data_IF_768233420683
#
_entry.id   IF_768233420683
#
_cell.length_a   1.000
_cell.length_b   1.000
_cell.length_c   1.000
_cell.angle_alpha   90.00
_cell.angle_beta   90.00
_cell.angle_gamma   90.00
#
_symmetry.space_group_name_H-M   'P 1'
#
loop_
_entity.id
_entity.type
_entity.pdbx_description
1 polymer ?
#
# COMPACT_ATOMS: atom_id res chain seq x y z
N UNK A 1 -7.73 -9.12 0.03
CA UNK A 1 -9.57 -10.01 0.21
C UNK A 1 -10.07 -9.04 -1.35
N UNK A 2 -10.82 -8.23 -0.24
CA UNK A 2 -11.25 -7.52 -1.69
C UNK A 2 -10.93 -7.56 -2.96
N UNK A 3 -9.82 -6.96 -3.12
CA UNK A 3 -9.21 -6.68 -4.28
C UNK A 3 -9.14 -8.17 -4.88
N UNK A 4 -7.98 -8.97 -4.71
CA UNK A 4 -8.11 -10.51 -5.03
C UNK A 4 -8.99 -10.95 -5.69
N UNK A 5 -10.08 -10.94 -5.14
CA UNK A 5 -11.31 -11.65 -5.22
C UNK A 5 -12.24 -10.40 -6.24
N UNK A 6 -11.89 -9.55 -6.69
CA UNK A 6 -12.67 -8.41 -7.28
C UNK A 6 -14.01 -8.13 -7.18
N UNK A 7 -14.42 -7.91 -5.30
CA UNK A 7 -15.26 -7.75 -5.02
C UNK A 7 -16.49 -6.28 -5.29
N UNK A 8 -15.64 -5.46 -6.21
CA UNK A 8 -16.17 -4.04 -6.77
C UNK A 8 -16.73 -4.01 -7.55
N UNK A 9 -16.39 -5.11 -8.56
CA UNK A 9 -16.84 -5.31 -10.20
C UNK A 9 -17.47 -6.15 -9.74
N UNK A 10 -17.81 -7.32 -8.91
CA UNK A 10 -18.98 -7.92 -9.25
C UNK A 10 -20.33 -7.41 -8.07
N UNK A 11 -19.95 -6.24 -7.39
CA UNK A 11 -21.22 -5.50 -7.34
C UNK A 11 -21.85 -4.43 -8.05
N UNK A 12 -20.83 -3.89 -8.68
CA UNK A 12 -21.16 -3.12 -9.62
C UNK A 12 -21.40 -3.79 -10.69
N UNK A 13 -21.13 -4.78 -11.25
CA UNK A 13 -21.73 -5.88 -12.44
C UNK A 13 -23.20 -6.44 -12.08
N UNK A 14 -23.70 -6.73 -10.98
CA UNK A 14 -24.93 -7.04 -10.30
C UNK A 14 -25.69 -5.83 -10.36
N UNK A 15 -25.08 -4.55 -9.11
CA UNK A 15 -26.08 -3.46 -9.54
C UNK A 15 -26.40 -2.52 -10.87
N UNK A 16 -25.27 -2.27 -11.94
CA UNK A 16 -25.28 -1.36 -12.65
C UNK A 16 -25.91 -1.90 -14.37
N UNK A 17 -25.56 -3.91 -14.45
CA UNK A 17 -25.58 -4.54 -15.47
C UNK A 17 -26.72 -5.80 -15.39
N UNK A 18 -27.26 -5.52 -13.87
CA UNK A 18 -28.30 -7.08 -13.36
C UNK A 18 -27.42 -8.42 -13.81
N UNK A 19 -25.85 -8.19 -13.85
CA UNK A 19 -25.07 -9.36 -14.45
C UNK A 19 -25.05 -10.09 -12.72
N UNK A 20 -25.74 -11.36 -12.50
CA UNK A 20 -25.28 -12.43 -10.89
C UNK A 20 -23.59 -13.29 -11.10
N UNK A 21 -23.29 -13.75 -12.42
CA UNK A 21 -22.09 -14.16 -12.77
C UNK A 21 -21.35 -13.93 -13.80
N UNK A 22 -21.18 -12.72 -14.42
CA UNK A 22 -20.46 -12.34 -15.27
C UNK A 22 -19.67 -13.15 -15.38
N UNK A 23 -19.66 -13.80 -16.48
CA UNK A 23 -18.87 -15.20 -17.08
C UNK A 23 -17.03 -14.21 -18.01
N UNK A 24 -17.54 -12.89 -18.34
CA UNK A 24 -16.36 -12.37 -18.90
C UNK A 24 -15.59 -11.86 -17.93
N UNK A 25 -15.43 -11.69 -16.55
CA UNK A 25 -15.16 -11.09 -15.93
C UNK A 25 -13.37 -12.11 -15.92
N UNK A 26 -12.13 -11.37 -15.54
CA UNK A 26 -11.47 -12.38 -15.40
C UNK A 26 -11.34 -13.14 -13.91
N UNK A 27 -11.14 -14.64 -13.99
CA UNK A 27 -11.04 -15.36 -12.94
C UNK A 27 -10.20 -15.13 -11.84
N UNK A 28 -10.33 -14.07 -10.94
CA UNK A 28 -9.50 -14.12 -9.56
C UNK A 28 -9.16 -15.58 -9.16
N UNK A 29 -7.34 -15.75 -8.99
CA UNK A 29 -6.55 -16.79 -8.68
C UNK A 29 -6.11 -16.88 -7.23
N UNK A 30 -6.08 -15.63 -6.66
CA UNK A 30 -5.67 -15.33 -5.31
C UNK A 30 -6.24 -14.65 -4.23
N UNK A 31 -6.14 -16.06 -3.76
CA UNK A 31 -6.33 -16.22 -2.45
C UNK A 31 -5.23 -15.56 -1.13
N UNK A 32 -6.17 -14.62 0.03
CA UNK A 32 -4.92 -14.53 0.90
C UNK A 32 -4.14 -15.74 1.58
N UNK A 33 -5.11 -16.62 2.46
CA UNK A 33 -4.35 -17.52 2.87
C UNK A 33 -3.18 -18.55 2.36
N UNK A 34 -2.16 -18.60 2.89
CA UNK A 34 -1.11 -18.74 2.37
C UNK A 34 -0.40 -18.03 1.70
N UNK A 35 -0.63 -17.13 1.22
CA UNK A 35 0.15 -16.08 -0.07
C UNK A 35 1.25 -15.46 0.55
N UNK A 36 1.98 -15.59 -0.54
CA UNK A 36 3.12 -14.46 -0.51
C UNK A 36 2.95 -12.66 -0.61
N UNK A 37 3.07 -12.38 0.56
CA UNK A 37 2.62 -10.74 1.05
C UNK A 37 4.12 -10.14 1.22
N UNK A 38 4.37 -9.09 0.30
CA UNK A 38 5.29 -8.12 -0.47
C UNK A 38 5.33 -6.83 0.67
N UNK A 39 5.67 -6.39 1.67
CA UNK A 39 5.92 -5.43 2.15
C UNK A 39 7.16 -3.91 1.51
N UNK A 40 6.67 -3.02 1.15
CA UNK A 40 7.96 -2.21 1.04
C UNK A 40 7.81 -1.18 2.01
N UNK A 41 8.73 -1.30 3.21
CA UNK A 41 9.22 -0.75 4.61
C UNK A 41 8.40 -1.70 5.47
N UNK A 42 9.24 -1.35 6.54
CA UNK A 42 8.44 -1.80 7.89
C UNK A 42 8.39 -0.56 8.90
N UNK A 43 7.91 0.14 8.44
CA UNK A 43 6.63 1.38 9.22
C UNK A 43 6.11 1.32 10.26
N UNK A 44 5.92 1.86 10.90
CA UNK A 44 4.50 1.62 11.71
C UNK A 44 3.37 0.72 11.67
N UNK A 45 2.54 1.49 10.41
CA UNK A 45 1.83 0.75 9.76
C UNK A 45 1.54 -0.46 9.24
N UNK A 46 2.62 -0.51 8.46
CA UNK A 46 3.51 -1.94 7.85
C UNK A 46 3.76 -3.23 9.37
N UNK A 47 3.53 -3.10 10.54
CA UNK A 47 3.85 -3.53 11.40
C UNK A 47 2.31 -3.91 12.18
N UNK A 48 1.21 -3.59 11.64
CA UNK A 48 0.15 -3.25 12.39
C UNK A 48 -0.29 -4.07 11.11
N UNK A 49 0.24 -3.81 10.13
CA UNK A 49 -0.86 -5.32 9.36
C UNK A 49 0.08 -6.30 8.94
N UNK A 50 1.46 -6.64 9.68
CA UNK A 50 1.96 -7.84 10.18
C UNK A 50 1.45 -8.48 10.70
N UNK A 51 0.63 -7.83 11.73
CA UNK A 51 0.08 -8.25 13.15
C UNK A 51 -1.51 -8.77 12.30
N UNK A 52 -1.78 -8.05 11.47
CA UNK A 52 -3.14 -8.03 11.17
C UNK A 52 -3.36 -9.24 10.11
N UNK A 53 -2.45 -9.61 9.45
CA UNK A 53 -2.00 -10.81 8.44
C UNK A 53 -1.65 -12.20 9.20
N UNK A 54 -1.32 -12.00 10.60
CA UNK A 54 -1.08 -13.56 11.31
C UNK A 54 -2.07 -14.42 10.87
N UNK A 55 -3.02 -14.29 11.20
CA UNK A 55 -4.33 -15.30 11.03
C UNK A 55 -4.94 -15.73 9.61
N UNK A 56 -3.73 -15.16 8.57
CA UNK A 56 -3.99 -16.16 6.71
C UNK A 56 -3.16 -16.91 7.00
N UNK A 57 -2.13 -17.02 7.73
CA UNK A 57 -0.80 -18.35 7.39
C UNK A 57 -0.30 -17.77 6.62
N UNK A 58 0.13 -16.51 5.99
CA UNK A 58 0.83 -16.15 4.87
C UNK A 58 2.22 -15.80 5.27
N UNK A 59 3.00 -15.78 4.04
CA UNK A 59 4.86 -15.73 4.26
C UNK A 59 4.61 -14.49 3.45
N UNK A 60 5.64 -13.66 4.91
CA UNK A 60 5.93 -12.08 4.52
C UNK A 60 7.36 -11.39 4.65
N UNK A 61 7.78 -11.03 3.30
CA UNK A 61 8.94 -10.63 2.70
C UNK A 61 8.88 -8.95 2.47
N UNK A 62 9.81 -8.34 3.16
CA UNK A 62 9.86 -7.14 3.62
C UNK A 62 11.23 -6.34 2.88
N UNK A 63 11.22 -5.27 2.21
CA UNK A 63 12.33 -4.99 1.77
C UNK A 63 12.17 -3.05 2.61
N UNK A 64 13.29 -3.02 3.38
CA UNK A 64 13.63 -2.10 3.92
C UNK A 64 15.04 -1.68 4.68
N UNK A 65 15.91 -0.42 4.05
CA UNK A 65 17.32 -0.77 4.55
C UNK A 65 17.56 -0.30 5.62
N UNK A 66 17.18 0.22 6.52
CA UNK A 66 17.12 0.31 7.93
C UNK A 66 16.71 -0.65 9.13
N UNK A 67 15.67 -1.95 8.59
CA UNK A 67 15.34 -2.73 9.66
C UNK A 67 16.65 -4.09 9.50
N UNK A 68 17.01 -3.75 10.93
CA UNK A 68 17.68 -5.44 11.13
C UNK A 68 17.33 -6.71 10.63
N UNK A 69 18.06 -7.59 10.66
CA UNK A 69 17.98 -9.16 10.21
C UNK A 69 17.14 -9.36 11.97
N UNK A 70 17.65 -8.92 12.77
CA UNK A 70 17.15 -9.12 14.03
C UNK A 70 15.65 -9.32 14.09
N UNK A 71 15.62 -7.54 14.20
CA UNK A 71 13.78 -6.90 13.70
C UNK A 71 13.04 -7.81 13.35
N UNK A 72 13.67 -8.25 12.23
CA UNK A 72 12.91 -8.69 11.10
C UNK A 72 12.45 -10.56 11.67
N UNK A 73 13.53 -10.91 12.02
CA UNK A 73 13.12 -12.65 12.60
C UNK A 73 12.16 -12.43 14.32
N UNK A 74 12.20 -11.00 14.85
CA UNK A 74 11.45 -10.88 16.27
C UNK A 74 10.03 -10.85 15.41
N UNK A 75 9.53 -10.06 14.14
CA UNK A 75 8.46 -9.86 13.61
C UNK A 75 7.95 -10.89 13.21
N UNK A 76 8.58 -12.19 12.91
CA UNK A 76 8.49 -13.07 11.96
C UNK A 76 8.25 -12.66 10.38
N UNK A 77 8.92 -11.99 9.72
CA UNK A 77 8.73 -11.54 8.92
C UNK A 77 10.51 -12.01 8.28
N UNK A 78 10.52 -12.27 6.52
CA UNK A 78 11.95 -12.19 6.07
C UNK A 78 12.45 -10.75 5.72
N UNK A 79 13.53 -10.03 6.02
CA UNK A 79 13.86 -9.07 4.91
C UNK A 79 14.58 -9.60 3.71
N UNK A 80 14.89 -9.07 2.69
CA UNK A 80 14.77 -9.54 1.31
C UNK A 80 15.07 -8.30 0.61
N UNK A 81 15.73 -7.88 -0.79
CA UNK A 81 16.03 -6.58 -1.57
C UNK A 81 14.47 -6.37 -2.24
N UNK A 82 14.76 -5.40 -2.66
CA UNK A 82 13.20 -4.77 -3.27
C UNK A 82 13.05 -5.81 -4.59
N UNK A 83 13.45 -5.74 -5.15
CA UNK A 83 13.21 -6.31 -6.81
C UNK A 83 13.07 -7.96 -6.44
N UNK A 84 13.38 -8.31 -4.95
CA UNK A 84 12.93 -9.94 -4.57
C UNK A 84 11.45 -10.38 -4.22
N UNK A 85 10.91 -9.09 -3.55
CA UNK A 85 9.73 -9.32 -3.31
C UNK A 85 8.37 -8.80 -4.25
N UNK A 86 9.10 -7.93 -5.64
CA UNK A 86 8.66 -7.70 -6.44
C UNK A 86 8.38 -8.88 -7.20
N UNK A 87 9.49 -9.77 -7.56
CA UNK A 87 9.15 -11.08 -8.39
C UNK A 87 8.53 -12.85 -7.11
N UNK A 88 8.52 -12.54 -6.66
CA UNK A 88 8.35 -13.28 -5.40
C UNK A 88 6.44 -13.15 -4.92
N UNK A 89 6.38 -12.17 -4.16
CA UNK A 89 5.10 -11.64 -3.83
C UNK A 89 3.69 -11.73 -4.55
N UNK A 90 2.47 -12.60 -4.11
CA UNK A 90 1.31 -12.12 -4.54
C UNK A 90 0.77 -11.38 -4.03
N UNK A 91 1.30 -10.59 -3.34
CA UNK A 91 0.42 -9.13 -3.08
C UNK A 91 1.50 -8.18 -2.55
N UNK A 92 1.96 -7.07 -3.11
CA UNK A 92 2.69 -6.15 -2.82
C UNK A 92 2.08 -4.77 -2.45
N UNK A 93 2.19 -4.27 -1.05
CA UNK A 93 2.04 -2.87 -0.41
C UNK A 93 3.11 -2.30 -0.03
N UNK A 94 3.21 -0.71 -0.47
CA UNK A 94 3.48 0.25 0.11
C UNK A 94 3.42 0.63 1.07
N UNK A 95 4.57 0.98 2.38
CA UNK A 95 4.08 1.59 3.14
C UNK A 95 5.36 2.68 3.69
N UNK A 96 5.98 2.89 2.63
CA UNK A 96 7.17 3.99 2.51
C UNK A 96 6.90 5.65 2.39
N UNK A 97 7.78 6.56 3.12
CA UNK A 97 7.62 7.46 3.27
C UNK A 97 7.59 8.49 2.18
N UNK A 98 7.30 9.76 2.08
CA UNK A 98 7.86 10.33 1.13
C UNK A 98 9.00 10.97 1.26
N UNK A 99 10.12 10.94 0.63
CA UNK A 99 11.73 11.46 0.51
C UNK A 99 11.81 11.40 -0.81
N UNK A 100 12.94 12.32 -0.73
CA UNK A 100 13.75 12.71 -1.96
C UNK A 100 14.56 10.64 -2.72
N UNK A 101 14.80 10.13 -1.38
CA UNK A 101 15.52 9.01 -2.12
C UNK A 101 14.12 8.21 -2.64
N UNK A 102 13.18 8.31 -2.14
CA UNK A 102 11.86 6.91 -2.26
C UNK A 102 10.73 7.66 -3.62
N UNK A 103 10.81 8.82 -4.10
CA UNK A 103 10.18 9.36 -4.97
C UNK A 103 10.56 8.26 -6.51
N UNK A 104 9.37 8.17 -7.06
CA UNK A 104 9.36 7.28 -8.29
C UNK A 104 10.07 6.19 -7.95
N UNK A 105 10.65 5.29 -6.42
CA UNK A 105 11.30 4.33 -6.86
C UNK A 105 10.51 3.15 -7.27
N UNK A 106 9.60 3.28 -7.35
CA UNK A 106 8.37 2.28 -7.76
C UNK A 106 8.20 2.52 -9.12
N UNK A 107 9.42 1.70 -10.32
CA UNK A 107 9.19 2.42 -11.45
C UNK A 107 8.72 1.24 -12.39
N UNK A 108 9.18 1.23 -13.50
CA UNK A 108 8.93 0.29 -15.06
C UNK A 108 9.39 -1.10 -14.27
N UNK A 109 10.67 -1.38 -14.07
CA UNK A 109 11.56 -2.24 -13.32
C UNK A 109 10.94 -3.04 -12.24
N UNK A 110 10.39 -2.66 -11.51
CA UNK A 110 9.95 -3.22 -10.50
C UNK A 110 8.77 -3.43 -10.43
N UNK A 111 7.87 -2.92 -11.36
CA UNK A 111 6.65 -3.42 -11.76
C UNK A 111 6.48 -4.61 -13.00
N UNK A 112 7.54 -4.63 -14.07
CA UNK A 112 7.66 -5.83 -14.76
C UNK A 112 7.78 -6.66 -14.20
N UNK A 113 8.70 -6.84 -12.77
CA UNK A 113 8.85 -7.69 -11.64
C UNK A 113 7.88 -8.68 -11.23
N UNK A 114 6.74 -7.85 -11.40
CA UNK A 114 5.10 -8.21 -10.45
C UNK A 114 4.95 -9.55 -11.35
N UNK A 115 4.26 -10.95 -10.33
CA UNK A 115 3.84 -11.69 -11.06
C UNK A 115 2.59 -11.44 -11.62
N UNK A 116 1.84 -12.81 -12.73
CA UNK A 116 0.41 -12.33 -13.11
C UNK A 116 -0.40 -12.73 -11.45
N UNK A 117 -1.70 -12.12 -11.80
CA UNK A 117 -2.87 -12.10 -10.74
C UNK A 117 -2.14 -11.34 -9.08
N UNK A 118 -1.08 -10.77 -9.25
CA UNK A 118 -0.15 -9.73 -8.35
C UNK A 118 -1.32 -8.78 -8.05
N UNK A 119 -1.73 -8.66 -6.40
CA UNK A 119 -2.62 -7.31 -5.69
C UNK A 119 -1.53 -6.34 -5.72
N UNK A 120 -1.44 -5.28 -6.30
CA UNK A 120 -0.28 -4.23 -5.72
C UNK A 120 -0.93 -3.06 -5.33
N UNK A 121 -0.66 -2.42 -4.18
CA UNK A 121 -1.16 -1.70 -3.10
C UNK A 121 -0.63 -0.69 -2.54
N UNK A 122 -1.11 0.51 -3.09
CA UNK A 122 -0.62 1.98 -2.35
C UNK A 122 -1.67 2.97 -1.79
N UNK A 123 -1.30 2.15 -0.87
CA UNK A 123 -2.14 3.92 0.92
C UNK A 123 -0.67 4.54 1.72
N UNK A 124 0.29 5.00 0.91
CA UNK A 124 1.52 5.46 1.18
C UNK A 124 1.47 6.92 0.58
N UNK A 125 2.26 7.34 -0.46
CA UNK A 125 2.32 8.31 -0.74
C UNK A 125 2.51 8.13 -2.57
N UNK A 126 1.64 8.87 -3.33
CA UNK A 126 1.29 8.69 -4.21
C UNK A 126 2.71 9.14 -5.42
N UNK A 127 3.48 9.80 -4.72
CA UNK A 127 4.71 10.08 -5.51
C UNK A 127 6.32 9.45 -5.31
N UNK A 128 5.45 8.09 -4.47
CA UNK A 128 6.26 6.69 -4.96
C UNK A 128 6.54 6.05 -5.90
N UNK A 129 5.44 6.14 -6.49
CA UNK A 129 5.22 5.22 -7.86
C UNK A 129 5.03 6.33 -9.33
N UNK A 130 5.48 5.84 -10.06
CA UNK A 130 5.68 6.35 -11.48
C UNK A 130 4.03 6.00 -11.82
N UNK A 131 3.09 7.14 -12.34
CA UNK A 131 1.95 6.62 -12.70
C UNK A 131 2.15 6.21 -14.38
N UNK A 132 3.13 6.51 -14.56
CA UNK A 132 3.22 6.52 -16.16
C UNK A 132 3.74 5.09 -16.15
N UNK A 133 4.54 4.71 -15.91
CA UNK A 133 5.01 3.41 -15.72
C UNK A 133 3.75 2.69 -15.06
N UNK A 134 3.19 2.87 -13.89
CA UNK A 134 2.36 2.37 -13.63
C UNK A 134 1.23 1.78 -14.67
N UNK A 135 0.96 2.97 -15.64
CA UNK A 135 -0.28 3.22 -16.50
C UNK A 135 0.41 1.85 -17.70
N UNK A 136 1.74 1.87 -18.32
CA UNK A 136 1.82 1.34 -19.03
C UNK A 136 2.15 -0.55 -18.98
N UNK A 137 2.18 -0.09 -17.64
CA UNK A 137 2.37 -2.09 -17.27
C UNK A 137 1.29 -2.49 -16.66
N UNK A 138 -0.06 -1.84 -16.10
CA UNK A 138 -1.13 -1.79 -15.51
C UNK A 138 -2.76 -2.26 -16.93
N UNK A 139 -2.47 -1.13 -17.97
CA UNK A 139 -2.96 -1.63 -19.22
C UNK A 139 -2.89 -3.25 -19.77
N UNK A 140 -1.96 -4.06 -19.25
CA UNK A 140 -2.10 -5.18 -19.83
C UNK A 140 -3.09 -6.23 -18.84
N UNK A 141 -3.79 -5.52 -18.34
CA UNK A 141 -4.82 -6.30 -16.96
C UNK A 141 -4.07 -7.52 -16.55
N UNK A 142 -2.60 -7.73 -16.55
CA UNK A 142 -2.29 -9.27 -15.56
C UNK A 142 -2.17 -9.21 -13.98
N UNK A 143 -2.52 -7.73 -13.42
CA UNK A 143 -2.24 -7.53 -12.04
C UNK A 143 -3.36 -6.57 -11.55
N UNK A 144 -3.51 -6.38 -10.21
CA UNK A 144 -5.00 -5.81 -9.54
C UNK A 144 -4.44 -4.74 -9.06
N UNK A 145 -4.84 -3.32 -9.13
CA UNK A 145 -4.04 -2.04 -8.77
C UNK A 145 -4.98 -1.43 -7.51
N UNK A 146 -5.08 -1.36 -6.53
CA UNK A 146 -5.53 -0.21 -5.68
C UNK A 146 -4.97 0.87 -5.13
N UNK A 147 -5.11 1.98 -5.30
CA UNK A 147 -4.29 3.24 -5.49
C UNK A 147 -5.33 4.05 -3.90
N UNK A 148 -4.68 4.10 -3.07
CA UNK A 148 -5.77 5.56 -2.12
C UNK A 148 -5.05 6.22 -2.17
N UNK A 149 -3.84 6.74 -2.59
CA UNK A 149 -3.16 8.02 -2.82
C UNK A 149 -2.15 8.61 -4.88
N UNK A 150 -2.33 9.47 -4.71
CA UNK A 150 -1.81 10.08 -6.43
C UNK A 150 -1.31 10.88 -6.39
N UNK A 151 -0.42 10.95 -7.36
CA UNK A 151 0.42 12.23 -7.47
C UNK A 151 0.10 12.45 -9.23
N UNK A 152 0.01 13.91 -9.59
CA UNK A 152 -0.43 14.76 -8.61
C UNK A 152 -1.91 14.40 -7.63
N UNK A 153 -2.61 15.39 -6.40
CA UNK A 153 -3.69 14.83 -6.01
C UNK A 153 -4.47 15.96 -6.07
N UNK A 154 -5.53 15.71 -6.35
CA UNK A 154 -6.26 14.73 -7.14
C UNK A 154 -5.87 14.03 -8.58
N UNK A 155 -5.70 13.19 -8.77
CA UNK A 155 -5.40 12.38 -9.98
C UNK A 155 -6.20 12.83 -11.36
N UNK A 156 -5.37 13.78 -12.53
CA UNK A 156 -6.24 14.30 -13.12
C UNK A 156 -7.47 13.31 -13.80
N UNK A 157 -9.04 14.11 -14.14
CA UNK A 157 -9.76 13.60 -14.69
C UNK A 157 -9.70 12.65 -15.66
N UNK A 158 -9.08 13.68 -16.58
CA UNK A 158 -8.76 12.32 -17.80
C UNK A 158 -7.54 10.94 -17.88
N UNK A 159 -7.45 11.35 -16.88
CA UNK A 159 -5.89 10.47 -16.49
C UNK A 159 -6.26 9.06 -16.56
N UNK A 160 -5.20 8.17 -17.72
CA UNK A 160 -6.05 7.13 -18.38
C UNK A 160 -5.92 6.10 -17.07
N UNK A 161 -4.89 5.78 -16.03
CA UNK A 161 -5.32 5.02 -14.38
C UNK A 161 -6.75 4.92 -14.45
N UNK A 162 -7.88 6.02 -14.90
CA UNK A 162 -8.96 6.14 -14.06
C UNK A 162 -9.71 5.16 -14.97
N UNK A 163 -9.47 4.43 -16.04
CA UNK A 163 -10.54 3.99 -16.98
C UNK A 163 -9.91 2.74 -17.00
N UNK A 164 -8.61 2.06 -16.31
CA UNK A 164 -8.70 0.48 -16.78
C UNK A 164 -9.68 0.00 -15.34
N UNK A 165 -9.80 -1.30 -16.03
CA UNK A 165 -10.89 -2.22 -15.55
C UNK A 165 -10.38 -2.74 -13.74
N UNK A 166 -8.54 -2.80 -14.24
CA UNK A 166 -8.23 -3.54 -12.91
C UNK A 166 -7.51 -2.49 -11.54
N UNK A 167 -7.67 -1.12 -12.42
CA UNK A 167 -7.75 -0.59 -11.08
C UNK A 167 -8.48 0.57 -10.39
N UNK A 168 -8.15 0.22 -9.28
CA UNK A 168 -9.38 1.23 -8.20
C UNK A 168 -8.50 2.02 -7.28
N UNK A 169 -9.38 3.28 -7.90
CA UNK A 169 -8.60 4.21 -6.79
C UNK A 169 -9.61 4.94 -6.15
N UNK A 170 -9.25 4.99 -4.63
CA UNK A 170 -10.38 5.89 -4.03
C UNK A 170 -9.44 7.12 -3.18
N UNK A 171 -9.96 8.23 -3.24
CA UNK A 171 -9.75 9.55 -2.83
C UNK A 171 -9.24 9.89 -1.40
N UNK A 172 -8.05 9.25 -0.85
CA UNK A 172 -7.14 9.41 0.13
C UNK A 172 -7.95 9.66 1.68
N UNK A 173 -8.48 8.45 1.49
CA UNK A 173 -9.97 7.82 2.55
C UNK A 173 -9.20 7.40 3.73
N UNK A 174 -7.89 6.23 3.34
CA UNK A 174 -7.40 5.67 4.04
C UNK A 174 -7.32 5.88 5.60
N UNK A 175 -6.13 7.26 5.75
CA UNK A 175 -6.44 8.04 7.18
C UNK A 175 -7.73 8.80 7.76
N UNK A 176 -8.67 8.43 6.99
CA UNK A 176 -9.56 9.52 7.77
C UNK A 176 -11.20 8.86 8.24
N UNK A 177 -11.48 9.31 9.31
CA UNK A 177 -12.71 8.58 9.73
C UNK A 177 -12.92 8.95 11.41
N UNK A 178 -14.06 9.16 11.71
CA UNK A 178 -14.35 9.48 13.14
C UNK A 178 -13.32 9.43 14.10
N UNK A 179 -12.66 8.06 14.22
CA UNK A 179 -11.62 7.91 15.31
C UNK A 179 -10.32 7.99 14.58
N UNK A 180 -9.98 8.44 13.69
CA UNK A 180 -8.67 8.98 12.96
C UNK A 180 -8.78 10.45 13.39
N UNK A 181 -9.91 11.49 13.03
CA UNK A 181 -10.01 12.68 13.22
C UNK A 181 -9.87 13.28 14.87
N UNK A 182 -10.32 12.29 15.73
CA UNK A 182 -10.19 12.37 17.10
C UNK A 182 -9.42 12.09 17.81
N UNK A 183 -8.68 11.14 17.11
CA UNK A 183 -7.20 10.72 17.85
C UNK A 183 -5.82 11.68 17.34
N UNK A 184 -5.94 11.37 15.87
CA UNK A 184 -5.02 13.12 15.44
C UNK A 184 -5.39 14.40 16.35
N UNK A 185 -6.27 14.47 16.22
CA UNK A 185 -6.79 15.77 17.36
C UNK A 185 -6.21 15.78 18.55
N UNK A 186 -6.77 14.17 19.56
CA UNK A 186 -6.17 14.32 20.95
C UNK A 186 -4.64 13.93 21.15
N UNK A 187 -3.65 14.14 20.03
CA UNK A 187 -2.44 13.44 19.58
C UNK A 187 -1.73 14.95 19.59
N UNK A 188 -2.62 15.92 18.61
CA UNK A 188 -1.75 17.32 18.70
C UNK A 188 -2.29 18.54 19.80
N UNK A 189 -3.44 17.90 20.80
CA UNK A 189 -3.49 18.61 21.97
C UNK A 189 -2.42 18.03 22.63
N UNK A 190 -2.38 17.18 23.24
CA UNK A 190 -1.55 16.43 23.73
C UNK A 190 0.05 17.01 23.89
N UNK A 191 0.19 16.78 22.19
CA UNK A 191 1.68 17.44 22.29
C UNK A 191 1.94 18.81 22.47
N UNK A 192 0.71 19.79 22.37
CA UNK A 192 0.80 21.29 22.59
C UNK A 192 0.90 21.49 24.07
N UNK A 193 0.52 20.29 25.07
CA UNK A 193 0.24 20.87 26.39
C UNK A 193 1.39 20.04 27.31
N UNK A 194 2.46 18.89 26.41
CA UNK A 194 3.29 19.14 26.54
C UNK A 194 4.78 19.70 26.61
N UNK A 195 4.53 20.14 25.18
CA UNK A 195 5.40 21.50 24.72
C UNK A 195 5.50 22.48 25.45
N UNK A 196 4.40 23.10 26.49
CA UNK A 196 4.00 24.15 27.28
C UNK A 196 4.34 24.47 28.48
N UNK A 197 4.14 23.01 28.67
CA UNK A 197 4.78 22.65 30.08
C UNK A 197 6.39 22.49 30.34
N UNK A 198 7.01 22.85 29.10
CA UNK A 198 8.79 22.25 28.90
C UNK A 198 8.88 20.63 28.90
N UNK A 199 7.63 19.95 29.22
CA UNK A 199 8.01 18.56 28.93
C UNK A 199 8.20 17.94 27.49
N UNK A 200 8.92 17.00 27.96
CA UNK A 200 9.29 16.21 26.34
C UNK A 200 7.98 15.59 25.46
N UNK A 201 8.19 16.24 24.23
CA UNK A 201 6.59 16.04 23.36
C UNK A 201 6.71 14.40 22.88
N UNK A 202 5.77 13.91 23.13
CA UNK A 202 5.67 12.26 22.28
C UNK A 202 5.46 12.70 20.77
N UNK A 203 6.06 12.05 20.09
CA UNK A 203 6.37 11.90 18.54
C UNK A 203 6.80 12.94 17.88
N UNK A 204 7.77 13.87 18.78
CA UNK A 204 8.46 14.73 18.10
C UNK A 204 9.20 14.86 17.23
N UNK A 205 9.22 14.86 16.33
CA UNK A 205 9.80 14.52 15.01
C UNK A 205 11.29 15.63 15.33
N UNK A 206 12.19 14.99 15.01
CA UNK A 206 13.54 15.01 15.06
C UNK A 206 13.92 15.54 13.35
N UNK A 207 13.46 16.53 12.51
CA UNK A 207 14.14 17.04 11.39
C UNK A 207 15.18 17.07 10.52
N UNK A 208 16.40 16.21 11.63
CA UNK A 208 17.94 15.76 11.26
C UNK A 208 17.70 14.48 10.90
N UNK A 209 16.67 13.62 11.47
CA UNK A 209 16.37 12.04 11.29
C UNK A 209 14.84 11.82 10.25
N UNK A 210 15.04 13.51 9.59
CA UNK A 210 13.26 12.95 8.88
C UNK A 210 13.48 11.81 8.05
N UNK A 211 14.52 11.66 7.13
CA UNK A 211 14.73 10.48 6.04
C UNK A 211 14.27 8.84 6.93
N UNK A 212 14.44 8.48 8.20
CA UNK A 212 14.74 7.62 8.70
C UNK A 212 13.22 7.43 9.79
N UNK A 213 12.44 8.52 9.81
CA UNK A 213 11.42 8.68 10.56
C UNK A 213 9.85 8.66 9.74
N UNK A 214 10.19 9.15 8.77
CA UNK A 214 8.69 9.38 7.72
C UNK A 214 8.05 7.97 7.64
#
# INVERSE_FOLDING_TARGET
>A
IMMSRQWIHHALNVRERGLWNDRSMPKSRQGLRGAMVGLISASTVAREVIGLLQPFNVHILVYDPYLSDWDAGRLGIEKTALDEVFKQADFVSLHVPKLPETYHMIGADQLRLLKDDTVFINTSRGSVLDHDALYQEAKSGRFQVQLDVTDPEPLPPEHPLRKLPNVVITPHTSGTGAYGYSEIGNTVVHALEQYFYSKPVPGRVDLTRWAQLA
#
